data_IF_244374890380
#
_entry.id   IF_244374890380
#
_cell.length_a   1.000
_cell.length_b   1.000
_cell.length_c   1.000
_cell.angle_alpha   90.00
_cell.angle_beta   90.00
_cell.angle_gamma   90.00
#
_symmetry.space_group_name_H-M   'P 1'
#
loop_
_entity.id
_entity.type
_entity.pdbx_description
1 polymer ?
#
# COMPACT_ATOMS: atom_id res chain seq x y z
N UNK A 1 2.65 -7.51 -12.50
CA UNK A 1 2.21 -6.77 -11.67
C UNK A 1 3.26 -6.05 -10.41
N UNK A 2 4.32 -7.51 -9.77
CA UNK A 2 5.33 -7.26 -8.48
C UNK A 2 6.43 -5.62 -9.19
N UNK A 3 6.24 -5.97 -10.71
CA UNK A 3 7.59 -5.20 -11.40
C UNK A 3 7.04 -3.36 -11.60
N UNK A 4 6.05 -3.16 -11.06
CA UNK A 4 5.37 -1.46 -10.90
C UNK A 4 5.96 -0.70 -10.06
N UNK A 5 6.82 0.45 -10.54
CA UNK A 5 7.29 1.09 -9.11
C UNK A 5 6.11 2.09 -8.62
N UNK A 6 4.88 2.32 -9.86
CA UNK A 6 4.25 3.01 -9.21
C UNK A 6 3.14 3.01 -7.98
N UNK A 7 3.14 1.71 -7.65
CA UNK A 7 2.88 1.72 -6.39
C UNK A 7 3.39 2.49 -5.31
N UNK A 8 4.70 2.21 -5.13
CA UNK A 8 5.66 2.51 -4.07
C UNK A 8 5.65 3.86 -4.26
N UNK A 9 6.37 4.28 -5.42
CA UNK A 9 6.16 5.92 -5.65
C UNK A 9 5.17 6.81 -5.57
N UNK A 10 4.02 6.19 -5.07
CA UNK A 10 2.18 7.37 -5.13
C UNK A 10 2.76 7.54 -3.75
N UNK A 11 3.14 6.46 -2.65
CA UNK A 11 3.09 6.88 -1.28
C UNK A 11 4.27 7.90 -1.43
N UNK A 12 5.77 7.58 -1.77
CA UNK A 12 6.28 8.04 -1.45
C UNK A 12 6.51 9.88 -2.00
N UNK A 13 5.57 9.77 -3.06
CA UNK A 13 5.32 11.42 -3.59
C UNK A 13 4.11 12.05 -2.38
N UNK A 14 3.42 11.17 -1.74
CA UNK A 14 2.36 11.70 -0.53
C UNK A 14 3.22 12.33 0.52
N UNK A 15 4.73 11.28 0.69
CA UNK A 15 4.83 11.69 2.03
C UNK A 15 6.13 12.98 1.87
N UNK A 16 6.38 12.77 0.78
CA UNK A 16 7.29 14.27 0.18
C UNK A 16 6.38 15.51 0.22
N UNK A 17 5.19 15.13 -0.41
CA UNK A 17 4.10 16.31 -0.66
C UNK A 17 4.06 16.88 0.80
N UNK A 18 3.69 16.07 2.26
CA UNK A 18 3.63 16.26 3.32
C UNK A 18 4.50 16.99 4.38
N UNK A 19 5.44 16.58 3.98
CA UNK A 19 6.74 16.92 4.74
C UNK A 19 7.59 18.42 4.38
N UNK A 20 7.09 18.42 3.17
CA UNK A 20 8.17 19.58 1.93
C UNK A 20 7.23 20.92 2.70
N UNK A 21 5.84 21.21 3.50
CA UNK A 21 5.11 21.95 3.67
C UNK A 21 5.80 22.48 5.30
N UNK A 22 6.21 21.64 5.93
CA UNK A 22 6.92 21.46 7.61
C UNK A 22 8.54 22.33 7.33
N UNK A 23 8.51 23.00 8.08
CA UNK A 23 10.24 23.53 7.82
C UNK A 23 11.07 22.42 8.98
N UNK A 24 10.12 22.12 9.95
CA UNK A 24 10.66 21.45 11.15
C UNK A 24 9.76 19.99 11.69
N UNK A 25 9.85 19.13 12.46
CA UNK A 25 9.17 18.66 13.33
C UNK A 25 9.33 18.37 14.57
N UNK A 26 8.82 18.76 15.67
CA UNK A 26 9.22 18.98 17.20
C UNK A 26 9.77 18.10 18.05
N UNK A 27 9.42 17.00 17.34
CA UNK A 27 9.78 15.28 17.57
C UNK A 27 9.49 14.24 16.70
N UNK A 28 9.75 12.77 16.99
CA UNK A 28 10.04 11.78 15.48
C UNK A 28 8.40 11.07 16.07
N UNK A 29 7.60 11.19 17.03
CA UNK A 29 6.15 10.55 17.13
C UNK A 29 5.13 11.87 16.12
N UNK A 30 5.52 13.33 15.98
CA UNK A 30 4.23 14.21 15.71
C UNK A 30 4.91 14.11 13.62
N UNK A 31 6.31 13.60 13.68
CA UNK A 31 6.71 13.16 11.92
C UNK A 31 5.54 11.75 11.77
N UNK A 32 5.38 10.56 12.54
CA UNK A 32 4.80 9.39 12.44
C UNK A 32 3.35 9.78 12.43
N UNK A 33 2.35 10.65 13.44
CA UNK A 33 1.56 10.62 13.28
C UNK A 33 1.10 11.32 11.97
N UNK A 34 1.69 12.69 11.24
CA UNK A 34 1.56 13.24 10.07
C UNK A 34 1.93 12.01 8.81
N UNK A 35 2.54 11.71 8.21
CA UNK A 35 2.45 10.51 7.70
C UNK A 35 1.39 9.21 8.04
N UNK A 36 1.04 8.65 9.15
CA UNK A 36 0.15 7.83 9.20
C UNK A 36 -1.25 8.74 8.94
N UNK A 37 -1.63 9.98 9.26
CA UNK A 37 -2.69 10.07 8.51
C UNK A 37 -2.77 10.46 6.79
N UNK A 38 -1.55 11.07 6.52
CA UNK A 38 -1.35 10.72 5.51
C UNK A 38 -1.46 9.83 4.73
N UNK A 39 -1.51 8.14 4.75
CA UNK A 39 -1.68 6.73 4.56
C UNK A 39 -2.86 6.74 4.61
N UNK A 40 -3.33 6.67 6.03
CA UNK A 40 -4.98 6.69 6.11
C UNK A 40 -6.18 7.58 5.02
N UNK A 41 -5.15 8.45 4.72
CA UNK A 41 -5.92 9.70 3.32
C UNK A 41 -5.82 8.94 2.42
N UNK A 42 -4.62 8.44 1.85
CA UNK A 42 -4.56 7.53 0.65
C UNK A 42 -5.05 6.53 0.22
N UNK A 43 -5.32 5.36 1.50
CA UNK A 43 -5.92 4.53 1.69
C UNK A 43 -7.33 4.72 0.44
N UNK A 44 -7.90 5.65 1.62
CA UNK A 44 -9.22 5.87 1.36
C UNK A 44 -9.56 5.78 -0.48
N UNK A 45 -8.65 6.21 -1.15
CA UNK A 45 -8.48 6.67 -2.63
C UNK A 45 -8.19 5.18 -3.02
N UNK A 46 -7.85 4.02 -2.56
CA UNK A 46 -7.31 2.63 -2.89
C UNK A 46 -8.40 1.80 -3.44
N UNK A 47 -9.38 2.26 -3.71
CA UNK A 47 -10.92 1.79 -4.37
C UNK A 47 -10.80 1.01 -5.37
N UNK A 48 -9.60 0.81 -6.30
CA UNK A 48 -9.55 0.35 -8.05
C UNK A 48 -9.42 -1.10 -7.15
N UNK A 49 -10.09 -1.87 -8.04
CA UNK A 49 -9.47 -3.17 -7.97
C UNK A 49 -8.16 -3.78 -9.13
N UNK A 50 -7.35 -4.53 -8.33
CA UNK A 50 -6.42 -4.84 -9.05
C UNK A 50 -6.51 -5.75 -10.15
N UNK A 51 -5.82 -5.39 -11.30
CA UNK A 51 -5.94 -5.71 -12.42
C UNK A 51 -5.49 -7.22 -12.60
N UNK A 52 -6.56 -8.34 -13.48
CA UNK A 52 -5.64 -9.62 -13.48
C UNK A 52 -5.56 -10.25 -12.19
N UNK A 53 -6.10 -9.82 -11.17
CA UNK A 53 -6.05 -10.56 -9.86
C UNK A 53 -6.15 -11.82 -9.58
N UNK A 54 -7.39 -12.18 -10.32
CA UNK A 54 -7.98 -13.72 -10.27
C UNK A 54 -6.55 -14.94 -10.85
N UNK A 55 -6.44 -14.38 -12.12
CA UNK A 55 -5.07 -14.80 -12.40
C UNK A 55 -3.99 -15.30 -12.05
N UNK A 56 -3.14 -14.19 -10.99
CA UNK A 56 -2.09 -13.69 -10.01
C UNK A 56 -2.68 -14.59 -9.13
N UNK A 57 -3.63 -15.02 -8.73
CA UNK A 57 -3.91 -15.63 -7.17
C UNK A 57 -4.26 -17.18 -7.92
N UNK A 58 -4.46 -17.62 -8.48
CA UNK A 58 -4.43 -19.12 -9.24
C UNK A 58 -2.91 -19.18 -9.49
N UNK A 59 -2.32 -18.77 -10.15
CA UNK A 59 -1.10 -19.01 -10.11
C UNK A 59 -0.13 -19.20 -8.86
N UNK A 60 -0.33 -17.89 -7.74
CA UNK A 60 -0.09 -18.36 -6.33
C UNK A 60 -0.54 -19.65 -5.63
N UNK A 61 -1.72 -20.34 -6.05
CA UNK A 61 -2.26 -21.42 -5.11
C UNK A 61 -1.56 -22.58 -5.77
N UNK A 62 -1.37 -22.92 -6.98
CA UNK A 62 -0.59 -23.53 -7.54
C UNK A 62 0.92 -23.71 -7.27
N UNK A 63 1.17 -22.45 -6.93
CA UNK A 63 3.15 -22.32 -6.44
C UNK A 63 3.02 -22.57 -4.95
N UNK A 64 2.10 -22.11 -4.15
CA UNK A 64 2.44 -22.40 -2.56
C UNK A 64 0.57 -23.40 -2.31
N UNK A 65 0.68 -24.17 -2.63
CA UNK A 65 -0.17 -25.54 -2.37
C UNK A 65 -0.69 -25.08 -0.61
N UNK A 66 -1.49 -25.66 -0.27
CA UNK A 66 -2.35 -25.42 1.13
C UNK A 66 -2.12 -24.43 2.34
N UNK A 67 -1.44 -23.02 1.34
CA UNK A 67 -1.47 -21.60 2.38
C UNK A 67 -2.15 -20.84 2.42
N UNK A 68 -3.37 -20.84 0.83
CA UNK A 68 -4.07 -20.08 0.82
C UNK A 68 -5.61 -20.54 1.28
N UNK A 69 -5.74 -21.82 1.52
CA UNK A 69 -6.83 -22.48 2.00
C UNK A 69 -8.08 -22.23 2.89
N UNK A 70 -7.07 -21.65 3.96
CA UNK A 70 -7.36 -20.84 4.83
C UNK A 70 -7.97 -19.53 4.94
N UNK A 71 -7.89 -19.03 4.02
CA UNK A 71 -8.14 -17.48 3.94
C UNK A 71 -9.23 -17.26 2.83
N UNK A 72 -9.03 -18.59 1.96
CA UNK A 72 -10.05 -18.28 0.36
C UNK A 72 -11.34 -19.12 0.78
N UNK A 73 -12.26 -18.50 1.41
CA UNK A 73 -13.64 -19.78 1.40
C UNK A 73 -13.96 -19.51 0.23
N UNK A 74 -13.65 -21.53 -0.60
CA UNK A 74 -14.70 -21.14 -2.05
C UNK A 74 -15.98 -21.46 -1.26
#
# INVERSE_FOLDING_TARGET
>A
MIYTTNAIESIHRQFRKLTKTKSGFPNENSLLKLLYLGLQNAEKKWTMPIQNWNLALSQLMIFFPNRLDNVISL
#
